data_IF_941800438798
#
_entry.id   IF_941800438798
#
_cell.length_a   1.000
_cell.length_b   1.000
_cell.length_c   1.000
_cell.angle_alpha   90.00
_cell.angle_beta   90.00
_cell.angle_gamma   90.00
#
_symmetry.space_group_name_H-M   'P 1'
#
loop_
_entity.id
_entity.type
_entity.pdbx_description
1 polymer ?
#
# COMPACT_ATOMS: atom_id res chain seq x y z
N UNK A 1 5.54 -19.36 -22.77
CA UNK A 1 5.26 -17.64 -23.25
C UNK A 1 5.38 -16.69 -22.10
N UNK A 2 6.12 -15.90 -22.62
CA UNK A 2 6.57 -14.83 -22.12
C UNK A 2 5.50 -13.63 -21.71
N UNK A 3 5.40 -13.47 -20.85
CA UNK A 3 4.34 -12.33 -20.04
C UNK A 3 4.97 -11.09 -20.69
N UNK A 4 3.65 -10.52 -21.81
CA UNK A 4 4.07 -9.25 -22.02
C UNK A 4 3.90 -8.68 -21.40
N UNK A 5 3.23 -8.08 -20.21
CA UNK A 5 3.16 -7.38 -19.17
C UNK A 5 4.99 -7.18 -18.73
N UNK A 6 5.71 -7.92 -18.58
CA UNK A 6 6.83 -7.84 -18.01
C UNK A 6 7.99 -7.07 -19.34
N UNK A 7 7.76 -7.26 -20.48
CA UNK A 7 8.26 -6.46 -21.56
C UNK A 7 8.92 -4.96 -21.37
N UNK A 8 10.04 -4.59 -21.46
CA UNK A 8 10.32 -3.09 -21.28
C UNK A 8 8.96 -1.77 -21.80
N UNK A 9 8.59 -0.62 -21.33
CA UNK A 9 7.73 -0.26 -22.75
C UNK A 9 8.46 0.47 -23.92
N UNK A 10 7.63 0.28 -24.76
CA UNK A 10 8.05 1.21 -26.19
C UNK A 10 7.55 2.69 -26.08
N UNK A 11 9.13 3.00 -26.77
CA UNK A 11 8.39 4.59 -26.90
C UNK A 11 9.21 5.26 -25.15
N UNK A 12 9.05 4.80 -24.41
CA UNK A 12 9.42 5.40 -22.81
C UNK A 12 10.69 6.25 -23.00
N UNK A 13 10.70 7.21 -22.23
CA UNK A 13 11.77 7.50 -21.79
C UNK A 13 13.35 6.81 -21.28
N UNK A 14 14.16 7.37 -21.09
CA UNK A 14 15.70 6.62 -20.22
C UNK A 14 15.21 6.80 -18.54
N UNK A 15 14.69 7.44 -18.10
CA UNK A 15 14.11 7.42 -16.59
C UNK A 15 12.92 6.56 -16.56
N UNK A 16 11.88 6.38 -17.62
CA UNK A 16 10.57 5.64 -17.45
C UNK A 16 11.22 3.91 -17.63
N UNK A 17 12.00 3.98 -18.07
CA UNK A 17 12.13 2.76 -18.86
C UNK A 17 13.20 2.02 -17.38
N UNK A 18 14.13 2.89 -16.64
CA UNK A 18 14.98 2.76 -15.64
C UNK A 18 13.55 2.58 -14.41
N UNK A 19 13.12 3.06 -13.94
CA UNK A 19 11.93 2.95 -13.05
C UNK A 19 11.04 1.34 -13.57
N UNK A 20 10.70 1.51 -14.74
CA UNK A 20 10.09 0.31 -14.80
C UNK A 20 11.01 -1.07 -14.84
N UNK A 21 12.07 -1.11 -15.25
CA UNK A 21 12.85 -2.09 -14.91
C UNK A 21 13.35 -2.54 -12.56
N UNK A 22 13.21 -0.98 -12.28
CA UNK A 22 13.46 -1.28 -10.89
C UNK A 22 11.96 -1.93 -10.34
N UNK A 23 10.80 -1.38 -10.74
CA UNK A 23 9.67 -2.14 -10.21
C UNK A 23 9.41 -3.73 -10.67
N UNK A 24 9.98 -3.95 -11.78
CA UNK A 24 10.03 -5.59 -12.53
C UNK A 24 10.88 -6.47 -11.74
N UNK A 25 12.10 -5.40 -11.40
CA UNK A 25 13.43 -6.63 -10.79
C UNK A 25 12.67 -6.68 -9.26
N UNK A 26 12.40 -6.06 -8.69
CA UNK A 26 12.26 -6.14 -6.98
C UNK A 26 10.75 -7.03 -7.14
N UNK A 27 9.52 -6.74 -8.10
CA UNK A 27 8.72 -8.24 -8.14
C UNK A 27 9.12 -9.35 -7.96
N UNK A 28 10.54 -9.58 -9.22
CA UNK A 28 10.99 -11.01 -9.40
C UNK A 28 11.96 -11.30 -8.47
N UNK A 29 13.04 -10.61 -7.65
CA UNK A 29 13.84 -10.95 -6.90
C UNK A 29 13.25 -11.31 -5.17
N UNK A 30 11.83 -10.69 -4.65
CA UNK A 30 10.91 -10.70 -3.80
C UNK A 30 10.11 -12.37 -3.38
N UNK A 31 9.78 -12.66 -5.05
CA UNK A 31 9.05 -13.47 -4.82
C UNK A 31 9.40 -14.64 -3.98
N UNK A 32 10.70 -14.96 -4.31
CA UNK A 32 11.51 -15.99 -4.04
C UNK A 32 11.38 -16.01 -2.19
N UNK A 33 11.03 -14.70 -1.75
CA UNK A 33 11.37 -15.16 -0.03
C UNK A 33 9.82 -14.85 0.34
N UNK A 34 9.04 -14.78 -0.28
CA UNK A 34 7.31 -14.88 0.01
C UNK A 34 7.46 -16.58 -0.41
N UNK A 35 7.78 -17.50 -1.07
CA UNK A 35 7.52 -18.86 -0.89
C UNK A 35 8.04 -19.33 0.16
N UNK A 36 9.20 -18.81 0.80
CA UNK A 36 9.60 -19.45 1.66
C UNK A 36 9.17 -18.88 2.93
N UNK A 37 8.35 -17.57 3.55
CA UNK A 37 7.35 -17.33 4.86
C UNK A 37 6.19 -18.55 4.60
N UNK A 38 5.60 -18.87 3.32
CA UNK A 38 4.36 -19.69 3.03
C UNK A 38 4.71 -21.19 3.71
N UNK A 39 6.13 -21.25 2.98
CA UNK A 39 6.85 -22.96 3.56
C UNK A 39 6.76 -22.47 4.97
N UNK A 40 7.28 -21.98 5.63
CA UNK A 40 7.52 -21.73 7.13
C UNK A 40 6.24 -21.71 7.72
N UNK A 41 5.02 -21.00 7.21
CA UNK A 41 3.77 -21.01 7.79
C UNK A 41 2.42 -22.58 8.07
N UNK A 42 3.21 -22.89 6.78
CA UNK A 42 2.56 -24.23 6.02
C UNK A 42 3.19 -25.40 7.38
N UNK A 43 4.61 -25.28 7.64
CA UNK A 43 5.10 -26.24 8.45
C UNK A 43 5.47 -26.22 9.82
N UNK A 44 5.01 -25.29 9.94
CA UNK A 44 5.32 -24.98 11.01
C UNK A 44 4.55 -25.38 11.92
N UNK A 45 4.54 -25.80 13.62
CA UNK A 45 3.52 -26.14 14.46
C UNK A 45 2.77 -25.25 15.53
N UNK A 46 3.82 -24.12 15.47
CA UNK A 46 2.98 -22.61 15.85
C UNK A 46 2.29 -22.26 15.41
N UNK A 47 0.94 -22.32 15.97
CA UNK A 47 0.17 -21.28 15.56
C UNK A 47 -0.11 -20.23 15.73
N UNK A 48 0.71 -19.76 16.36
CA UNK A 48 0.90 -18.12 16.77
C UNK A 48 2.18 -17.67 15.90
N UNK A 49 3.20 -18.39 15.16
CA UNK A 49 3.94 -18.02 14.47
C UNK A 49 3.15 -18.26 13.03
N UNK A 50 2.83 -19.02 12.54
CA UNK A 50 1.68 -19.37 11.17
C UNK A 50 0.68 -18.32 11.12
N UNK A 51 0.33 -17.52 11.83
CA UNK A 51 -0.64 -16.37 12.08
C UNK A 51 -0.14 -14.89 11.62
N UNK A 52 1.38 -14.61 12.36
CA UNK A 52 2.16 -13.69 12.46
C UNK A 52 2.77 -14.00 10.77
N UNK A 53 3.24 -14.99 10.34
CA UNK A 53 4.01 -15.11 8.90
C UNK A 53 2.78 -15.04 7.81
N UNK A 54 1.67 -15.51 8.01
CA UNK A 54 0.30 -14.94 7.06
C UNK A 54 -0.29 -13.45 6.98
N UNK A 55 -0.04 -12.56 7.91
CA UNK A 55 0.08 -11.35 8.00
C UNK A 55 0.71 -10.80 7.49
N UNK A 56 1.97 -10.97 7.80
CA UNK A 56 3.41 -10.66 6.54
C UNK A 56 3.15 -10.68 4.99
N UNK A 57 2.61 -12.51 4.68
CA UNK A 57 2.41 -12.73 3.45
C UNK A 57 1.33 -11.87 2.87
N UNK A 58 0.23 -11.56 3.34
CA UNK A 58 -0.90 -10.82 2.94
C UNK A 58 -0.26 -8.78 2.53
N UNK A 59 0.88 -8.78 3.54
CA UNK A 59 1.22 -7.41 3.41
C UNK A 59 2.18 -7.34 1.83
N UNK A 60 2.82 -8.22 1.63
CA UNK A 60 3.96 -8.56 0.72
C UNK A 60 2.91 -8.49 -0.81
N UNK A 61 1.78 -9.32 -0.59
CA UNK A 61 1.11 -9.82 -2.13
C UNK A 61 0.70 -8.20 -1.88
N UNK A 62 -0.04 -7.75 -0.86
CA UNK A 62 -0.35 -6.46 -1.40
C UNK A 62 0.56 -5.34 -2.05
N UNK A 63 1.71 -5.09 -1.54
CA UNK A 63 3.30 -4.42 -1.92
C UNK A 63 3.35 -4.88 -3.45
N UNK A 64 3.55 -6.00 -3.81
CA UNK A 64 3.67 -6.51 -4.80
C UNK A 64 2.72 -5.63 -6.28
N UNK A 65 1.77 -6.07 -5.64
CA UNK A 65 0.40 -5.81 -6.24
C UNK A 65 0.33 -4.47 -7.03
N UNK A 66 1.18 -3.16 -5.67
CA UNK A 66 1.56 -1.59 -6.37
C UNK A 66 2.67 -1.73 -7.26
N UNK A 67 3.07 -2.33 -7.00
CA UNK A 67 4.54 -2.27 -7.98
C UNK A 67 4.05 -2.95 -9.24
N UNK A 68 3.44 -4.09 -9.88
CA UNK A 68 2.94 -4.54 -10.81
C UNK A 68 2.30 -3.77 -11.58
N UNK A 69 1.15 -2.78 -10.68
CA UNK A 69 0.13 -1.53 -11.07
C UNK A 69 1.05 -0.62 -11.39
N UNK A 70 2.00 0.13 -11.00
CA UNK A 70 2.82 0.81 -11.11
C UNK A 70 3.58 0.68 -12.55
N UNK A 71 3.93 -0.32 -12.79
CA UNK A 71 5.21 -0.85 -13.87
C UNK A 71 3.54 -0.69 -14.93
N UNK A 72 2.56 -1.70 -15.15
CA UNK A 72 1.83 -1.62 -16.56
C UNK A 72 1.19 0.05 -16.89
N UNK A 73 0.71 0.97 -15.14
CA UNK A 73 0.37 1.83 -15.62
C UNK A 73 1.52 2.49 -16.48
N UNK A 74 3.00 2.51 -16.11
CA UNK A 74 3.63 3.42 -16.54
C UNK A 74 3.98 3.17 -17.99
N UNK A 75 3.95 0.99 -18.68
CA UNK A 75 3.61 0.83 -20.17
C UNK A 75 2.47 1.60 -20.68
N UNK A 76 1.36 1.63 -19.66
CA UNK A 76 0.04 2.15 -20.40
C UNK A 76 0.75 3.43 -21.16
N UNK A 77 0.89 4.36 -20.18
CA UNK A 77 1.43 5.97 -20.82
C UNK A 77 1.84 6.05 -21.77
N UNK A 78 3.45 5.43 -21.39
CA UNK A 78 4.50 5.31 -22.38
C UNK A 78 4.36 4.63 -23.84
N UNK A 79 3.44 3.85 -23.93
CA UNK A 79 3.16 3.72 -25.19
C UNK A 79 1.82 4.07 -26.17
N UNK A 80 1.79 4.86 -25.29
CA UNK A 80 0.42 5.87 -25.91
C UNK A 80 -1.02 4.90 -26.30
N UNK A 81 -1.49 4.03 -25.19
CA UNK A 81 -2.25 2.70 -25.27
C UNK A 81 -3.56 3.73 -25.17
N UNK A 82 -4.47 3.81 -25.34
CA UNK A 82 -5.58 3.74 -25.88
C UNK A 82 -6.87 3.92 -24.23
N UNK A 83 -5.81 2.98 -23.73
CA UNK A 83 -6.55 2.02 -22.66
C UNK A 83 -6.38 2.89 -21.01
N UNK A 84 -7.08 2.97 -20.30
CA UNK A 84 -6.60 3.81 -19.25
C UNK A 84 -5.65 3.26 -18.40
N UNK A 85 -4.90 3.82 -17.60
CA UNK A 85 -4.06 3.36 -16.96
C UNK A 85 -4.46 2.55 -15.68
N UNK A 86 -3.82 1.58 -14.99
CA UNK A 86 -4.93 0.59 -13.54
C UNK A 86 -4.81 1.68 -12.89
N UNK A 87 -3.43 2.55 -12.68
CA UNK A 87 -3.48 3.16 -11.34
C UNK A 87 -3.83 4.50 -11.77
N UNK A 88 -5.22 5.28 -11.57
CA UNK A 88 -5.76 6.37 -12.10
C UNK A 88 -4.83 7.67 -11.95
N UNK A 89 -4.78 8.47 -13.03
CA UNK A 89 -4.28 9.79 -12.93
C UNK A 89 -5.51 10.64 -11.95
N UNK A 90 -4.13 11.68 -11.09
CA UNK A 90 -4.92 12.45 -10.31
C UNK A 90 -6.00 13.34 -11.01
N UNK A 91 -7.56 13.15 -10.72
CA UNK A 91 -9.12 13.94 -10.89
C UNK A 91 -9.49 14.29 -10.09
N UNK A 92 -8.53 14.54 -8.96
CA UNK A 92 -9.26 14.76 -7.89
C UNK A 92 -10.36 16.17 -7.66
N UNK A 93 -9.62 17.36 -9.04
CA UNK A 93 -9.92 18.14 -9.51
C UNK A 93 -11.85 18.36 -10.17
N UNK A 94 -12.07 16.99 -10.09
CA UNK A 94 -12.94 16.87 -10.79
C UNK A 94 -14.37 16.52 -10.05
N UNK A 95 -14.25 16.73 -8.93
CA UNK A 95 -15.15 17.15 -7.73
C UNK A 95 -15.53 18.24 -6.80
N UNK A 96 -16.56 18.23 -6.62
CA UNK A 96 -16.48 19.93 -5.46
C UNK A 96 -15.52 19.93 -4.41
N UNK A 97 -14.90 20.87 -4.54
CA UNK A 97 -13.70 21.03 -3.44
C UNK A 97 -14.14 21.34 -2.28
N UNK A 98 -15.14 22.22 -2.07
CA UNK A 98 -15.66 22.11 -0.69
C UNK A 98 -16.23 20.96 -0.15
N UNK A 99 -17.16 20.17 -0.59
CA UNK A 99 -17.85 19.22 -0.43
C UNK A 99 -16.22 17.80 0.04
N UNK A 100 -15.24 17.78 -0.87
CA UNK A 100 -14.20 16.63 -0.48
C UNK A 100 -13.67 17.51 0.26
N UNK A 101 -13.14 18.58 0.70
CA UNK A 101 -12.72 18.96 1.95
C UNK A 101 -12.85 18.98 3.15
N UNK A 102 -14.26 18.90 3.41
CA UNK A 102 -15.15 18.55 4.31
C UNK A 102 -15.50 17.29 4.90
N UNK A 103 -15.73 16.45 3.85
CA UNK A 103 -16.01 14.72 3.93
C UNK A 103 -14.50 14.23 4.52
N UNK A 104 -13.11 15.17 3.76
CA UNK A 104 -11.76 14.09 3.99
C UNK A 104 -11.26 15.07 5.76
N UNK A 105 -11.86 16.03 5.41
CA UNK A 105 -11.37 16.63 7.91
C UNK A 105 -12.06 16.07 8.16
N UNK A 106 -13.75 15.16 8.13
CA UNK A 106 -14.13 14.78 9.15
C UNK A 106 -13.70 13.26 9.52
N UNK A 107 -13.11 12.54 8.52
CA UNK A 107 -12.87 11.15 8.14
C UNK A 107 -11.34 11.88 8.97
N UNK A 108 -10.33 12.36 8.54
CA UNK A 108 -9.35 12.80 8.94
C UNK A 108 -9.32 12.81 10.96
N UNK A 109 -10.43 13.54 11.34
CA UNK A 109 -10.73 13.55 12.65
C UNK A 109 -10.88 12.18 13.13
N UNK A 110 -11.85 11.33 12.20
CA UNK A 110 -11.98 9.83 13.02
C UNK A 110 -10.69 9.32 13.32
N UNK A 111 -9.98 8.82 12.15
CA UNK A 111 -8.46 8.27 12.35
C UNK A 111 -7.69 9.18 12.97
N UNK A 112 -7.86 10.14 13.37
CA UNK A 112 -6.81 11.02 14.55
C UNK A 112 -7.32 10.27 15.92
N UNK A 113 -9.00 10.42 16.07
CA UNK A 113 -9.04 9.96 17.29
C UNK A 113 -9.00 7.98 17.44
N UNK A 114 -8.84 7.38 16.58
CA UNK A 114 -8.71 6.27 16.35
C UNK A 114 -7.31 5.79 16.53
N UNK A 115 -6.49 6.46 16.57
CA UNK A 115 -4.74 6.77 16.40
C UNK A 115 -4.92 6.71 18.00
N UNK A 116 -5.15 8.15 18.53
CA UNK A 116 -5.51 8.45 19.49
C UNK A 116 -5.61 6.92 20.91
N UNK A 117 -7.00 6.21 20.61
CA UNK A 117 -7.69 4.90 20.93
C UNK A 117 -6.70 4.17 21.50
N UNK A 118 -6.17 3.45 19.70
CA UNK A 118 -5.08 2.25 19.70
C UNK A 118 -3.78 2.90 20.57
N UNK A 119 -3.41 3.91 20.84
CA UNK A 119 -2.13 4.11 21.63
C UNK A 119 -2.45 3.64 22.99
N UNK A 120 -3.81 4.49 23.34
CA UNK A 120 -4.57 3.79 24.99
C UNK A 120 -4.52 1.95 25.38
N UNK A 121 -4.74 1.65 24.25
CA UNK A 121 -5.08 0.20 24.24
C UNK A 121 -3.99 -0.16 24.33
N UNK A 122 -3.44 -0.15 23.32
CA UNK A 122 -1.21 -0.53 23.54
C UNK A 122 -0.99 -0.71 25.05
N UNK A 123 -1.14 0.66 25.52
CA UNK A 123 -0.45 0.67 27.31
C UNK A 123 -1.10 -0.17 28.13
N UNK A 124 -2.67 -0.21 28.09
CA UNK A 124 -3.48 -1.28 28.36
C UNK A 124 -2.94 -2.58 28.59
N UNK A 125 -2.73 -2.89 27.21
CA UNK A 125 -2.09 -4.14 26.34
C UNK A 125 -0.58 -4.42 26.95
N UNK A 126 0.02 -3.74 27.99
CA UNK A 126 1.56 -3.84 27.78
C UNK A 126 2.30 -4.88 28.71
N UNK A 127 1.12 -5.30 29.94
CA UNK A 127 1.19 -6.54 30.57
C UNK A 127 1.16 -8.08 30.28
N UNK A 128 0.49 -7.97 28.81
CA UNK A 128 0.33 -8.75 27.91
C UNK A 128 1.52 -9.06 26.75
N UNK A 129 2.61 -8.19 27.03
CA UNK A 129 3.27 -8.06 25.39
C UNK A 129 3.96 -9.73 24.98
N UNK A 130 3.98 -10.64 26.08
CA UNK A 130 4.51 -11.75 25.80
C UNK A 130 4.42 -12.92 25.71
N UNK A 131 2.65 -12.97 26.19
CA UNK A 131 1.87 -13.63 26.40
C UNK A 131 0.95 -13.76 25.25
N UNK A 132 0.60 -13.32 24.40
CA UNK A 132 -0.25 -12.96 23.93
C UNK A 132 0.12 -12.03 22.31
N UNK A 133 -0.51 -12.47 21.11
CA UNK A 133 -0.60 -11.14 19.53
C UNK A 133 -1.09 -10.60 19.77
N UNK A 134 -1.74 -9.97 21.23
CA UNK A 134 -2.47 -8.88 21.11
C UNK A 134 -1.94 -7.42 21.00
N UNK A 135 -0.84 -7.05 21.31
CA UNK A 135 0.23 -6.21 21.42
C UNK A 135 0.84 -5.62 19.69
N UNK A 136 1.32 -6.66 19.50
CA UNK A 136 1.56 -6.41 18.04
C UNK A 136 0.38 -6.75 17.10
N UNK A 137 -0.70 -6.78 16.98
CA UNK A 137 -1.71 -6.64 16.28
C UNK A 137 -2.37 -5.42 16.80
N UNK A 138 -2.59 -4.56 18.27
CA UNK A 138 -2.51 -3.68 18.07
C UNK A 138 -1.45 -2.00 17.54
N UNK A 139 -0.61 -2.44 17.49
CA UNK A 139 0.76 -2.24 16.84
C UNK A 139 0.56 -1.91 15.03
N UNK A 140 -0.09 -3.16 14.58
CA UNK A 140 -0.05 -3.29 13.19
C UNK A 140 -1.29 -2.52 12.81
N UNK A 141 -2.21 -2.45 13.45
CA UNK A 141 -3.63 -1.41 13.24
C UNK A 141 -3.56 0.20 13.68
N UNK A 142 -2.39 1.05 14.40
CA UNK A 142 -1.86 1.46 14.47
C UNK A 142 -1.21 2.26 13.27
N UNK A 143 -0.51 1.68 12.49
CA UNK A 143 0.42 1.73 11.16
C UNK A 143 -0.78 1.62 9.66
N UNK A 144 -1.67 1.18 9.86
CA UNK A 144 -2.67 0.99 8.91
C UNK A 144 -3.86 2.37 9.52
N UNK A 145 -3.71 2.70 10.02
CA UNK A 145 -4.26 4.40 10.48
C UNK A 145 -3.47 5.36 10.11
N UNK A 146 -2.26 5.19 10.57
CA UNK A 146 -1.14 5.98 9.81
C UNK A 146 -0.93 6.52 8.42
N UNK A 147 -1.45 4.85 7.80
CA UNK A 147 -1.74 4.64 6.17
C UNK A 147 -3.00 5.43 5.53
N UNK A 148 -3.92 5.11 6.36
CA UNK A 148 -5.10 6.49 6.45
C UNK A 148 -4.96 7.74 6.31
N UNK A 149 -4.20 7.99 7.47
CA UNK A 149 -4.13 9.58 7.87
C UNK A 149 -3.17 10.19 6.31
N UNK A 150 -2.31 9.62 6.30
CA UNK A 150 -1.27 9.53 4.84
C UNK A 150 -2.59 9.87 3.82
N UNK A 151 -2.98 8.90 2.90
CA UNK A 151 -3.81 8.98 2.13
C UNK A 151 -4.87 10.40 2.34
N UNK A 152 -5.51 10.14 3.43
CA UNK A 152 -6.48 11.54 3.60
C UNK A 152 -5.94 12.75 3.49
N UNK A 153 -4.72 12.97 3.55
CA UNK A 153 -4.09 13.98 3.58
C UNK A 153 -3.56 14.67 2.24
N UNK A 154 -3.23 13.12 1.48
CA UNK A 154 -3.10 13.53 0.10
C UNK A 154 -4.46 14.02 -0.37
N UNK A 155 -5.65 13.19 -0.50
CA UNK A 155 -6.66 14.05 -1.03
C UNK A 155 -6.80 15.44 -0.42
N UNK A 156 -6.31 15.46 0.45
CA UNK A 156 -6.91 16.68 1.16
C UNK A 156 -6.27 18.35 0.69
N UNK A 157 -4.76 17.93 0.51
CA UNK A 157 -3.56 18.74 -0.31
C UNK A 157 -3.96 19.15 -1.59
N UNK A 158 -4.64 18.05 -2.48
CA UNK A 158 -4.65 18.05 -3.53
C UNK A 158 -5.57 18.39 -4.15
N UNK A 159 -7.09 18.54 -2.95
CA UNK A 159 -8.36 18.80 -3.30
C UNK A 159 -8.41 21.22 -3.01
N UNK A 160 -7.63 21.42 -2.46
CA UNK A 160 -7.20 23.07 -2.64
C UNK A 160 -6.98 23.61 -3.77
N UNK A 161 -7.52 24.21 -4.21
CA UNK A 161 -7.18 25.26 -5.49
C UNK A 161 -5.87 25.60 -5.24
N UNK A 162 -5.29 25.07 -6.46
CA UNK A 162 -3.49 25.75 -6.55
C UNK A 162 -3.23 26.89 -6.14
N UNK A 163 -2.61 27.42 -5.44
CA UNK A 163 -2.59 28.78 -5.62
C UNK A 163 -1.26 29.08 -6.99
N UNK A 164 -1.73 30.09 -7.68
CA UNK A 164 -1.50 30.59 -9.00
C UNK A 164 -0.29 31.70 -7.85
#
# INVERSE_FOLDING_TARGET
MEDETMKPPVGASVWESELFSYLIDHTTNEGKILEEYVSVAETTDSKALAYLINLLVEDERRHHRYFTELASSLKTEAELTRADPVIPRLDLDQVDSADLLEVTHRLLKHERADAKELKRLQKELHDLQHTTLWGILVEIMKHDTDKHIAILKFVADNARPKRR
#
